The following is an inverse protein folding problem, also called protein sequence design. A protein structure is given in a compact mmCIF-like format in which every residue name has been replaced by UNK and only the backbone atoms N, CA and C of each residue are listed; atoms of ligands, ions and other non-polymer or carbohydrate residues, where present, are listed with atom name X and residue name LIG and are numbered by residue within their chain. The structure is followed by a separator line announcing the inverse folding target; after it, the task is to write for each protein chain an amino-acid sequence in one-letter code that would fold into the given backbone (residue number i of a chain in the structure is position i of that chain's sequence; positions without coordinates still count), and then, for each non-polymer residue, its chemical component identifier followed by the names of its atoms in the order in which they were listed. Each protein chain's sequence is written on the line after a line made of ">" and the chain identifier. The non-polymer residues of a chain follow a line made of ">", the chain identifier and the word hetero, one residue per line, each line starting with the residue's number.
data_IF_858756545058
#
_entry.id   IF_858756545058
#
_cell.length_a   1.000
_cell.length_b   1.000
_cell.length_c   1.000
_cell.angle_alpha   90.00
_cell.angle_beta   90.00
_cell.angle_gamma   90.00
#
_symmetry.space_group_name_H-M   'P 1'
#
loop_
_entity.id
_entity.type
_entity.pdbx_description
1 polymer ?
#
# COMPACT_ATOMS: atom_id res chain seq x y z
N UNK A 1 -13.17 -50.06 -6.47
CA UNK A 1 -11.94 -49.56 -7.17
C UNK A 1 -11.83 -48.71 -6.04
N UNK A 2 -10.75 -48.02 -5.04
CA UNK A 2 -10.52 -46.89 -4.56
C UNK A 2 -9.74 -45.75 -5.57
N UNK A 3 -10.33 -44.73 -5.98
CA UNK A 3 -9.21 -43.53 -6.55
C UNK A 3 -10.41 -42.72 -7.35
N UNK A 4 -10.56 -41.81 -5.94
CA UNK A 4 -10.71 -40.22 -6.54
C UNK A 4 -9.42 -39.66 -6.06
N UNK A 5 -8.43 -39.36 -6.25
CA UNK A 5 -7.13 -38.96 -6.30
C UNK A 5 -7.48 -37.52 -4.83
N UNK A 6 -7.20 -37.40 -3.66
CA UNK A 6 -6.72 -36.61 -2.68
C UNK A 6 -6.73 -35.07 -3.45
N UNK A 7 -8.57 -35.17 -3.42
CA UNK A 7 -8.81 -33.36 -3.39
C UNK A 7 -7.90 -32.86 -2.56
N UNK A 8 -6.74 -32.59 -2.46
CA UNK A 8 -5.97 -31.02 -2.15
C UNK A 8 -7.04 -30.39 -2.52
N UNK A 9 -8.40 -30.24 -1.74
CA UNK A 9 -8.46 -28.69 -1.50
C UNK A 9 -6.89 -27.78 -0.98
N UNK A 10 -6.68 -26.71 -1.53
CA UNK A 10 -6.01 -25.58 -1.21
C UNK A 10 -6.52 -25.35 -0.12
N UNK A 11 -6.30 -25.62 1.57
CA UNK A 11 -6.26 -25.11 2.78
C UNK A 11 -6.97 -23.47 2.50
N UNK A 12 -7.58 -22.64 2.66
CA UNK A 12 -7.66 -21.53 2.82
C UNK A 12 -6.43 -21.04 2.83
N UNK A 13 -5.48 -20.53 2.32
CA UNK A 13 -4.43 -20.18 2.13
C UNK A 13 -4.16 -19.08 3.68
N UNK A 14 -3.79 -19.90 4.90
CA UNK A 14 -4.25 -18.94 6.00
C UNK A 14 -3.09 -17.56 5.73
N UNK A 15 -3.76 -16.75 5.98
CA UNK A 15 -3.05 -15.17 6.19
C UNK A 15 -1.78 -15.45 6.40
N UNK A 16 -0.75 -15.73 6.46
CA UNK A 16 0.48 -16.15 6.80
C UNK A 16 0.40 -14.30 7.65
N UNK A 17 0.50 -13.72 8.77
CA UNK A 17 1.29 -12.61 9.58
C UNK A 17 2.88 -13.02 9.29
N UNK A 18 2.84 -11.66 8.71
CA UNK A 18 4.08 -11.64 8.83
C UNK A 18 4.70 -10.12 9.23
N UNK A 19 6.12 -10.15 10.62
CA UNK A 19 6.39 -9.07 11.00
C UNK A 19 6.95 -7.90 10.01
N UNK A 20 6.29 -6.78 9.93
CA UNK A 20 6.55 -5.84 9.32
C UNK A 20 7.46 -4.78 9.86
N UNK A 21 8.90 -4.95 9.00
CA UNK A 21 9.94 -3.74 9.75
C UNK A 21 9.98 -2.49 9.61
N UNK A 22 9.53 -2.29 7.94
CA UNK A 22 8.81 -0.68 7.90
C UNK A 22 8.19 -0.69 7.18
N UNK A 23 8.02 0.75 6.51
CA UNK A 23 6.91 1.13 5.37
C UNK A 23 8.20 2.10 4.93
N UNK A 24 8.38 1.64 3.70
CA UNK A 24 9.66 1.94 2.61
C UNK A 24 8.66 3.19 1.45
N UNK A 25 7.35 2.63 1.44
CA UNK A 25 6.73 3.76 0.33
C UNK A 25 5.42 3.64 0.40
N UNK A 26 4.48 4.64 -0.17
CA UNK A 26 2.84 4.67 -0.40
C UNK A 26 2.73 4.76 -2.17
N UNK A 27 1.78 4.41 -2.66
CA UNK A 27 1.27 5.04 -3.78
C UNK A 27 -0.38 4.30 -4.02
N UNK A 28 -1.30 5.42 -4.55
CA UNK A 28 -2.38 5.09 -5.16
C UNK A 28 -2.29 4.03 -6.20
N UNK A 29 -3.69 3.04 -5.81
CA UNK A 29 -3.57 2.26 -6.89
C UNK A 29 -4.94 3.09 -8.21
N UNK A 30 -4.31 2.99 -9.40
CA UNK A 30 -5.35 3.75 -10.23
C UNK A 30 -6.17 3.20 -10.49
N UNK A 31 -6.43 1.69 -10.29
CA UNK A 31 -7.55 1.28 -10.96
C UNK A 31 -8.77 0.88 -9.64
N UNK A 32 -8.42 0.95 -8.54
CA UNK A 32 -8.85 0.93 -7.13
C UNK A 32 -9.09 2.34 -6.60
N UNK A 33 -8.30 3.15 -6.68
CA UNK A 33 -8.11 4.48 -5.48
C UNK A 33 -7.81 4.56 -4.21
N UNK A 34 -7.57 2.96 -4.26
CA UNK A 34 -6.95 2.70 -2.81
C UNK A 34 -4.76 3.12 -2.85
N UNK A 35 -4.93 2.92 -1.57
CA UNK A 35 -3.43 3.15 -1.08
C UNK A 35 -2.42 1.27 -0.87
N UNK A 36 -1.71 1.66 -1.68
CA UNK A 36 -0.78 0.38 -1.68
C UNK A 36 -0.04 0.73 -0.84
N UNK A 37 1.04 0.48 0.36
CA UNK A 37 2.01 0.22 0.67
C UNK A 37 3.06 -0.78 1.04
N UNK A 38 4.43 -0.09 -0.18
CA UNK A 38 5.33 -0.74 0.18
C UNK A 38 6.58 -1.44 1.65
N UNK A 39 5.81 -2.72 1.84
CA UNK A 39 6.82 -3.00 3.13
C UNK A 39 7.88 -4.23 2.86
N UNK A 40 8.69 -3.31 3.98
CA UNK A 40 9.78 -4.37 4.46
C UNK A 40 9.52 -5.33 5.43
N UNK A 41 9.47 -6.29 5.06
CA UNK A 41 9.23 -7.11 5.86
C UNK A 41 10.77 -8.07 6.96
N UNK A 42 10.32 -8.34 7.96
CA UNK A 42 11.85 -8.45 8.95
C UNK A 42 12.76 -9.76 8.87
N UNK A 43 13.97 -9.90 8.35
CA UNK A 43 14.77 -10.73 8.32
C UNK A 43 14.37 -10.91 6.87
N UNK A 44 13.94 -10.18 5.66
CA UNK A 44 13.72 -10.68 4.59
C UNK A 44 14.35 -9.41 3.92
N UNK A 45 14.99 -9.62 2.46
CA UNK A 45 15.78 -8.35 1.99
C UNK A 45 14.91 -7.43 1.69
N UNK A 46 14.96 -6.56 0.62
CA UNK A 46 14.38 -5.04 0.11
C UNK A 46 13.86 -5.50 -0.95
N UNK A 47 14.21 -6.43 -1.52
CA UNK A 47 14.08 -6.95 -2.72
C UNK A 47 12.56 -8.09 -2.99
N UNK A 48 12.51 -8.57 -1.63
CA UNK A 48 11.14 -9.49 -1.17
C UNK A 48 10.19 -8.63 -0.27
N UNK A 49 10.37 -7.21 -0.64
CA UNK A 49 9.31 -6.58 0.05
C UNK A 49 8.51 -6.11 -1.39
N UNK A 50 7.39 -6.44 -0.55
CA UNK A 50 5.70 -6.44 -1.25
C UNK A 50 4.64 -5.31 -1.23
N UNK A 51 4.19 -4.95 -2.21
CA UNK A 51 3.41 -3.40 -1.96
C UNK A 51 1.63 -4.45 -1.81
N UNK A 52 1.47 -4.15 -0.16
CA UNK A 52 0.29 -4.10 0.31
C UNK A 52 -0.94 -3.38 1.06
N UNK A 53 -1.81 -3.89 0.52
CA UNK A 53 -3.18 -3.04 0.65
C UNK A 53 -3.61 -2.43 2.10
N UNK A 54 -4.07 -1.59 2.72
CA UNK A 54 -3.73 -1.05 4.00
C UNK A 54 -4.83 -1.98 4.60
N UNK A 55 -5.74 -2.56 3.88
CA UNK A 55 -6.39 -3.79 4.69
C UNK A 55 -5.31 -4.58 5.51
N UNK A 56 -4.34 -5.67 4.78
CA UNK A 56 -3.71 -6.18 5.10
C UNK A 56 -2.58 -5.69 6.17
N UNK A 57 -2.60 -4.53 6.78
CA UNK A 57 -1.62 -3.69 7.19
C UNK A 57 -2.51 -3.52 8.25
N UNK A 58 -3.92 -4.04 9.01
CA UNK A 58 -4.33 -3.57 10.21
C UNK A 58 -3.94 -4.27 11.63
N UNK A 59 -2.36 -4.86 11.56
CA UNK A 59 -1.91 -4.95 12.61
C UNK A 59 -0.35 -4.29 12.59
N UNK A 60 -0.38 -3.42 11.42
CA UNK A 60 0.80 -2.40 11.74
C UNK A 60 0.75 -1.11 11.28
N UNK A 61 -0.82 -0.64 11.63
CA UNK A 61 -1.13 0.86 11.41
C UNK A 61 0.09 1.82 12.41
N UNK A 62 0.33 1.62 13.19
CA UNK A 62 1.11 2.42 13.91
C UNK A 62 2.38 3.02 13.11
N UNK A 63 3.03 1.46 12.11
CA UNK A 63 3.92 2.10 11.27
C UNK A 63 3.51 3.04 9.85
N UNK A 64 2.16 2.72 9.28
CA UNK A 64 1.42 3.55 8.58
C UNK A 64 1.69 5.05 8.94
N UNK A 65 0.93 5.36 10.32
CA UNK A 65 0.82 6.37 10.94
C UNK A 65 2.30 7.06 11.41
N UNK A 66 3.21 6.44 11.82
CA UNK A 66 4.43 6.86 11.60
C UNK A 66 5.49 7.46 10.21
N UNK A 67 5.12 6.62 9.20
CA UNK A 67 5.67 7.11 7.98
C UNK A 67 4.66 7.86 7.66
N UNK A 68 3.71 8.27 7.82
CA UNK A 68 2.62 9.57 7.04
C UNK A 68 3.04 11.03 8.16
N UNK A 69 3.45 10.43 9.22
CA UNK A 69 3.87 11.74 10.22
C UNK A 69 4.89 12.37 9.91
N UNK A 70 5.76 11.24 9.81
CA UNK A 70 7.71 11.69 9.05
C UNK A 70 7.64 12.41 7.40
N UNK A 71 6.37 12.07 6.95
CA UNK A 71 6.32 12.27 5.38
C UNK A 71 5.29 13.81 5.05
N UNK A 72 4.42 13.94 6.43
CA UNK A 72 4.14 15.43 6.47
C UNK A 72 4.67 16.14 7.02
N UNK A 73 5.25 15.69 7.61
CA UNK A 73 6.39 17.11 8.34
C UNK A 73 7.37 17.72 7.74
N UNK A 74 7.12 17.09 5.87
CA UNK A 74 8.25 17.67 5.45
C UNK A 74 7.61 18.20 3.75
N UNK A 75 6.29 18.12 3.61
CA UNK A 75 5.57 18.95 2.49
C UNK A 75 4.19 19.15 2.23
N UNK A 76 3.82 19.82 2.10
CA UNK A 76 2.33 20.26 1.64
C UNK A 76 1.97 19.78 0.20
N UNK A 77 1.15 18.59 -0.10
CA UNK A 77 1.30 18.20 -1.45
C UNK A 77 -0.29 17.60 -1.90
N UNK A 78 -1.13 17.85 -1.00
CA UNK A 78 -2.60 18.05 -1.94
C UNK A 78 -2.74 19.38 -2.26
N UNK A 79 -2.96 18.79 -3.56
CA UNK A 79 -3.01 20.02 -4.49
C UNK A 79 -3.96 20.72 -4.28
N UNK A 80 -3.99 22.20 -3.86
CA UNK A 80 -5.39 22.87 -3.74
C UNK A 80 -5.33 23.33 -4.94
N UNK A 81 -6.27 23.33 -5.98
CA UNK A 81 -6.66 23.72 -7.46
C UNK A 81 -7.59 24.89 -6.57
N UNK A 82 -6.28 26.14 -7.05
CA UNK A 82 -6.61 27.41 -6.88
C UNK A 82 -5.44 28.37 -7.53
N UNK A 83 -5.33 28.69 -8.97
CA UNK A 83 -6.09 30.15 -9.24
C UNK A 83 -6.01 30.44 -10.88
N UNK A 84 -7.27 31.85 -11.33
CA UNK A 84 -7.27 31.69 -12.41
C UNK A 84 -6.28 32.89 -13.30
N UNK A 85 -6.80 32.30 -14.63
CA UNK A 85 -6.18 33.17 -15.44
C UNK A 85 -7.27 33.82 -16.66
N UNK A 86 -7.31 34.62 -16.44
CA UNK A 86 -7.95 35.67 -17.61
C UNK A 86 -7.53 35.73 -18.70
N UNK A 87 -8.62 35.37 -19.69
CA UNK A 87 -8.14 35.30 -21.39
C UNK A 87 -8.90 36.45 -21.87
N UNK A 88 -7.85 37.14 -21.82
CA UNK A 88 -8.86 38.58 -22.76
C UNK A 88 -7.91 38.73 -23.82
N UNK A 89 -8.93 38.33 -25.02
CA UNK A 89 -8.66 38.45 -26.31
C UNK A 89 -9.31 39.49 -27.05
N UNK A 90 -9.07 40.64 -27.22
CA UNK A 90 -9.25 41.45 -28.40
C UNK A 90 -8.80 41.54 -29.18
N UNK A 91 -9.91 41.26 -30.35
CA UNK A 91 -9.40 41.63 -31.85
C UNK A 91 -11.15 41.54 -32.85
#
# INVERSE_FOLDING_TARGET
>A
MVSWKTSIQPAPRAQEEYTVERILDVRADRHTGRYLYYVKWQGYSVDDSTWEPEENLDRAEGLIQAFWAARQGGAGGGGQSQNQSQTQTQN
#
